data_IF_400183248008
#
_entry.id   IF_400183248008
#
_cell.length_a   1.000
_cell.length_b   1.000
_cell.length_c   1.000
_cell.angle_alpha   90.00
_cell.angle_beta   90.00
_cell.angle_gamma   90.00
#
_symmetry.space_group_name_H-M   'P 1'
#
loop_
_entity.id
_entity.type
_entity.pdbx_description
1 polymer ?
#
# COMPACT_ATOMS: atom_id res chain seq x y z
N UNK A 1 17.53 -8.85 -18.29
CA UNK A 1 18.03 -10.08 -16.76
C UNK A 1 18.12 -8.87 -15.69
N UNK A 2 18.51 -7.07 -15.87
CA UNK A 2 18.40 -6.18 -14.62
C UNK A 2 17.02 -5.65 -14.16
N UNK A 3 15.95 -5.64 -15.01
CA UNK A 3 15.10 -5.46 -14.85
C UNK A 3 13.86 -6.05 -14.24
N UNK A 4 14.49 -7.88 -14.13
CA UNK A 4 13.82 -8.76 -13.26
C UNK A 4 14.02 -8.60 -11.73
N UNK A 5 15.44 -8.70 -12.01
CA UNK A 5 16.47 -8.35 -10.75
C UNK A 5 15.87 -7.06 -9.41
N UNK A 6 15.24 -6.19 -10.34
CA UNK A 6 14.61 -5.21 -10.09
C UNK A 6 13.60 -5.40 -9.41
N UNK A 7 12.52 -5.71 -10.12
CA UNK A 7 11.01 -6.15 -9.89
C UNK A 7 11.25 -7.02 -8.51
N UNK A 8 12.12 -7.77 -8.74
CA UNK A 8 12.01 -8.68 -7.26
C UNK A 8 12.30 -8.32 -6.19
N UNK A 9 13.59 -7.03 -6.38
CA UNK A 9 14.00 -6.13 -5.06
C UNK A 9 12.46 -5.16 -4.60
N UNK A 10 12.09 -5.25 -5.18
CA UNK A 10 11.28 -3.86 -5.17
C UNK A 10 9.95 -4.98 -4.52
N UNK A 11 9.47 -6.06 -5.50
CA UNK A 11 8.43 -6.99 -4.61
C UNK A 11 8.64 -7.09 -2.94
N UNK A 12 9.71 -7.25 -2.92
CA UNK A 12 10.07 -7.60 -1.03
C UNK A 12 10.36 -6.55 -0.67
N UNK A 13 10.36 -5.43 -1.26
CA UNK A 13 10.26 -4.08 -0.23
C UNK A 13 8.80 -3.74 0.18
N UNK A 14 8.13 -4.05 -1.02
CA UNK A 14 6.53 -3.86 -1.00
C UNK A 14 6.23 -4.76 0.19
N UNK A 15 6.22 -6.04 -0.13
CA UNK A 15 5.95 -7.35 0.83
C UNK A 15 5.72 -6.56 2.27
N UNK A 16 7.59 -6.38 2.75
CA UNK A 16 7.85 -5.88 3.90
C UNK A 16 7.28 -4.35 4.66
N UNK A 17 6.96 -3.69 3.49
CA UNK A 17 6.24 -2.06 4.25
C UNK A 17 5.87 -2.45 4.77
N UNK A 18 5.65 -2.24 6.10
CA UNK A 18 4.64 -1.64 7.15
C UNK A 18 4.85 0.04 7.43
N UNK A 19 3.72 0.91 8.18
CA UNK A 19 4.01 1.84 9.03
C UNK A 19 4.61 2.03 10.06
N UNK A 20 5.49 2.56 10.12
CA UNK A 20 6.14 2.67 11.90
C UNK A 20 5.39 3.48 12.47
N UNK A 21 5.84 3.36 13.83
CA UNK A 21 4.71 3.55 15.18
C UNK A 21 4.38 5.07 15.27
N UNK A 22 5.48 5.79 14.80
CA UNK A 22 5.66 7.50 14.59
C UNK A 22 6.21 7.77 13.31
N UNK A 23 5.60 7.26 12.20
CA UNK A 23 5.73 7.87 10.63
C UNK A 23 4.20 8.55 10.44
N UNK A 24 4.40 9.52 9.71
CA UNK A 24 2.89 10.04 9.26
C UNK A 24 2.08 9.44 8.59
N UNK A 25 1.14 9.49 8.23
CA UNK A 25 -0.11 8.79 7.00
C UNK A 25 0.47 8.90 5.62
N UNK A 26 0.76 10.64 5.57
CA UNK A 26 1.13 10.89 4.52
C UNK A 26 2.76 10.48 4.37
N UNK A 27 3.67 10.23 5.09
CA UNK A 27 5.11 9.76 4.36
C UNK A 27 5.16 8.39 4.46
N UNK A 28 4.13 7.54 5.04
CA UNK A 28 3.36 5.88 4.48
C UNK A 28 3.49 5.59 3.26
N UNK A 29 2.35 6.66 2.45
CA UNK A 29 1.58 6.55 2.10
C UNK A 29 2.58 7.62 0.67
N UNK A 30 3.34 8.32 0.66
CA UNK A 30 4.71 8.69 -0.03
C UNK A 30 5.09 7.61 -0.35
N UNK A 31 6.03 6.40 0.47
CA UNK A 31 7.03 5.55 0.48
C UNK A 31 5.65 4.43 -0.29
N UNK A 32 4.78 3.87 -0.33
CA UNK A 32 4.10 2.98 -0.73
C UNK A 32 3.92 3.25 -2.10
N UNK A 33 3.75 4.64 -2.67
CA UNK A 33 3.37 5.03 -3.87
C UNK A 33 4.50 5.29 -4.75
N UNK A 34 5.63 5.48 -3.73
CA UNK A 34 7.09 5.58 -4.74
C UNK A 34 7.51 3.80 -5.03
N UNK A 35 7.22 2.60 -4.28
CA UNK A 35 7.56 1.66 -4.70
C UNK A 35 6.75 1.26 -5.53
N UNK A 36 5.03 1.18 -5.67
CA UNK A 36 4.22 0.81 -6.62
C UNK A 36 4.64 1.73 -7.75
N UNK A 37 5.17 3.16 -8.49
CA UNK A 37 5.08 3.29 -9.32
C UNK A 37 6.61 3.05 -10.10
N UNK A 38 7.58 2.64 -9.01
CA UNK A 38 8.76 1.79 -9.71
C UNK A 38 8.59 0.52 -10.17
N UNK A 39 7.55 -0.35 -9.90
CA UNK A 39 7.10 -1.87 -9.89
C UNK A 39 6.12 -1.65 -11.42
N UNK A 40 5.87 -0.18 -11.24
CA UNK A 40 4.94 -0.18 -12.49
C UNK A 40 5.18 -0.02 -13.59
N UNK A 41 6.71 0.82 -13.42
CA UNK A 41 7.55 1.26 -14.54
C UNK A 41 8.64 -0.28 -15.00
N UNK A 42 8.73 -1.42 -14.28
CA UNK A 42 8.63 -2.32 -14.34
C UNK A 42 7.81 -3.44 -15.08
N UNK A 43 6.97 -3.19 -15.22
CA UNK A 43 5.74 -3.87 -16.02
C UNK A 43 4.87 -4.30 -15.26
N UNK A 44 4.86 -4.41 -14.06
CA UNK A 44 3.77 -4.70 -13.15
C UNK A 44 2.39 -3.68 -12.89
N UNK A 45 1.21 -4.14 -12.89
CA UNK A 45 0.02 -3.91 -12.79
C UNK A 45 -0.64 -3.90 -11.46
N UNK A 46 -1.22 -2.25 -10.87
CA UNK A 46 -1.58 -2.56 -9.18
C UNK A 46 -3.34 -2.54 -9.62
N UNK A 47 -3.75 -2.50 -9.04
CA UNK A 47 -5.64 -2.56 -8.81
C UNK A 47 -5.53 -1.64 -7.58
N UNK A 48 -6.39 -0.49 -7.71
CA UNK A 48 -6.67 0.28 -7.14
C UNK A 48 -7.05 -0.44 -5.22
N UNK A 49 -8.26 -1.66 -5.43
CA UNK A 49 -8.41 -2.45 -4.25
C UNK A 49 -7.30 -3.09 -3.86
N UNK A 50 -5.96 -3.50 -4.57
CA UNK A 50 -4.42 -4.26 -4.15
C UNK A 50 -4.22 -2.98 -3.13
N UNK A 51 -4.06 -1.87 -3.84
CA UNK A 51 -3.06 -0.52 -2.84
C UNK A 51 -3.97 -0.25 -1.45
N UNK A 52 -5.36 -0.24 -1.65
CA UNK A 52 -6.21 -0.20 -0.25
C UNK A 52 -6.07 -1.04 0.29
N UNK A 53 -6.07 -2.67 0.05
CA UNK A 53 -5.85 -3.85 1.46
C UNK A 53 -4.58 -3.68 1.66
N UNK A 54 -3.75 -3.36 0.82
CA UNK A 54 -2.11 -3.01 1.39
C UNK A 54 -2.39 -2.15 2.56
N UNK A 55 -2.96 -1.21 2.44
CA UNK A 55 -2.64 0.19 3.40
C UNK A 55 -3.28 -0.05 4.59
N UNK A 56 -4.77 -0.79 4.24
CA UNK A 56 -5.34 -1.12 5.87
C UNK A 56 -4.99 -2.07 6.54
N UNK A 57 -4.01 -3.09 5.59
CA UNK A 57 -2.91 -4.30 6.38
C UNK A 57 -1.79 -3.79 7.15
N UNK A 58 -1.12 -2.48 7.18
CA UNK A 58 0.16 -2.23 7.14
C UNK A 58 0.01 -0.65 7.89
N UNK A 59 -0.98 -0.40 7.79
CA UNK A 59 -1.40 0.76 8.83
C UNK A 59 -1.20 0.35 10.44
N UNK A 60 -0.44 1.53 11.45
CA UNK A 60 -0.55 0.77 12.45
C UNK A 60 -1.66 0.37 13.07
N UNK A 61 -1.35 -0.32 14.13
CA UNK A 61 -2.71 -0.81 15.13
C UNK A 61 -3.36 0.10 16.10
N UNK A 62 -2.68 1.59 16.39
CA UNK A 62 -3.37 3.32 16.03
C UNK A 62 -4.35 3.54 15.36
N UNK A 63 -4.88 2.95 14.31
CA UNK A 63 -5.92 3.18 13.23
C UNK A 63 -6.70 2.26 13.17
N UNK A 64 -6.22 0.86 14.09
CA UNK A 64 -7.55 0.07 13.94
C UNK A 64 -8.72 0.07 13.88
N UNK A 65 -9.23 1.19 15.17
CA UNK A 65 -10.66 1.48 15.16
C UNK A 65 -11.13 2.26 14.34
N UNK A 66 -10.11 3.05 13.33
CA UNK A 66 -10.56 3.59 12.08
C UNK A 66 -11.14 2.73 10.69
N UNK A 67 -9.79 2.09 10.91
CA UNK A 67 -9.97 0.64 9.75
C UNK A 67 -11.31 -0.19 9.84
N UNK A 68 -11.82 -0.63 11.20
CA UNK A 68 -12.54 -1.37 11.50
C UNK A 68 -14.35 -0.19 10.88
N UNK A 69 -14.23 0.51 11.19
CA UNK A 69 -15.09 1.95 10.95
C UNK A 69 -15.39 2.05 9.61
N UNK A 70 -14.31 2.05 8.63
CA UNK A 70 -14.11 1.79 7.48
C UNK A 70 -14.71 0.74 6.67
N UNK A 71 -14.16 -0.33 7.14
CA UNK A 71 -14.49 -1.70 6.97
C UNK A 71 -15.90 -1.38 6.59
N UNK A 72 -16.79 -1.67 8.36
CA UNK A 72 -18.33 -1.93 8.11
C UNK A 72 -19.12 -1.27 7.46
N UNK A 73 -18.17 0.03 7.08
CA UNK A 73 -18.88 1.40 6.26
C UNK A 73 -18.97 1.54 4.65
N UNK A 74 -18.25 0.47 3.67
CA UNK A 74 -17.73 0.81 2.91
C UNK A 74 -17.09 -0.72 2.42
N UNK A 75 -17.09 -0.78 1.47
CA UNK A 75 -16.74 -2.67 0.52
C UNK A 75 -15.47 -1.90 0.05
N UNK A 76 -14.60 -2.22 0.84
CA UNK A 76 -12.95 -1.95 0.22
C UNK A 76 -12.59 -2.72 -1.08
N UNK A 77 -13.44 -3.54 -2.05
CA UNK A 77 -13.34 -3.68 -3.03
C UNK A 77 -13.51 -2.91 -4.52
N UNK A 78 -14.46 -2.22 -4.01
CA UNK A 78 -14.62 -1.10 -4.64
C UNK A 78 -14.30 0.39 -4.41
N UNK A 79 -13.41 0.41 -3.67
CA UNK A 79 -12.60 1.88 -3.30
C UNK A 79 -11.89 1.93 -3.75
N UNK A 80 -11.47 3.30 -3.94
CA UNK A 80 -10.46 3.79 -4.91
C UNK A 80 -9.16 4.37 -3.58
N UNK A 81 -7.63 4.24 -4.23
CA UNK A 81 -6.67 5.12 -2.93
C UNK A 81 -7.02 6.14 -3.03
N UNK A 82 -7.70 6.92 -3.74
CA UNK A 82 -8.14 8.34 -3.31
C UNK A 82 -8.53 8.80 -2.32
N UNK A 83 -9.69 7.61 -2.13
CA UNK A 83 -11.01 8.13 -1.34
C UNK A 83 -10.44 7.32 0.46
N UNK A 84 -9.23 7.10 0.57
CA UNK A 84 -8.91 6.65 1.75
C UNK A 84 -8.35 7.96 2.62
#
# INVERSE_FOLDING_TARGET
KLKKVKLNTLKRQYELLQMEDNERVCDYFTRLLRIVNQMQECGEKFKDQDLVEKVMRTLTPRFDGRVATIEEARDLSEMKIEEL
#
